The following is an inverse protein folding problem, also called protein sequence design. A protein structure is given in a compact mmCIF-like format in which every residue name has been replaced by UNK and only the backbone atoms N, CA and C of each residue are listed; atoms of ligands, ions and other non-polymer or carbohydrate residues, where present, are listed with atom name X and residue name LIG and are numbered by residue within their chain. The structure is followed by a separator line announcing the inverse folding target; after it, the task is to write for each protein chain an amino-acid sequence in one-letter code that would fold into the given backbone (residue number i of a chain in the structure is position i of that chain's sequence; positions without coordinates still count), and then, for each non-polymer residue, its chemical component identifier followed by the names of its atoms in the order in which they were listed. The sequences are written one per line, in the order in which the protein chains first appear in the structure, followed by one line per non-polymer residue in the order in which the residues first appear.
data_IF_223552771563
#
_entry.id   IF_223552771563
#
_cell.length_a   1.000
_cell.length_b   1.000
_cell.length_c   1.000
_cell.angle_alpha   90.00
_cell.angle_beta   90.00
_cell.angle_gamma   90.00
#
_symmetry.space_group_name_H-M   'P 1'
#
loop_
_entity.id
_entity.type
_entity.pdbx_description
1 polymer ?
#
# COMPACT_ATOMS: atom_id res chain seq x y z
N UNK A 1 -19.74 -2.40 -16.60
CA UNK A 1 -18.95 -3.01 -17.33
C UNK A 1 -17.67 -3.95 -17.27
N UNK A 2 -17.31 -4.73 -17.57
CA UNK A 2 -15.68 -5.71 -17.08
C UNK A 2 -14.99 -5.46 -18.22
N UNK A 3 -13.86 -5.09 -17.80
CA UNK A 3 -12.71 -4.31 -18.27
C UNK A 3 -11.58 -5.60 -17.77
N UNK A 4 -10.51 -6.16 -18.84
CA UNK A 4 -9.66 -6.95 -18.51
C UNK A 4 -8.25 -5.91 -18.01
N UNK A 5 -8.22 -4.77 -18.89
CA UNK A 5 -7.21 -3.87 -18.58
C UNK A 5 -7.65 -2.50 -18.39
N UNK A 6 -7.09 -0.92 -17.59
CA UNK A 6 -7.80 0.36 -17.87
C UNK A 6 -7.56 0.87 -18.96
N UNK A 7 -7.06 0.20 -20.05
CA UNK A 7 -6.60 0.80 -21.75
C UNK A 7 -8.53 0.04 -22.09
N UNK A 8 -8.98 -1.17 -21.60
CA UNK A 8 -9.90 -1.74 -22.50
C UNK A 8 -11.42 -0.56 -21.81
N UNK A 9 -11.21 -0.59 -20.69
CA UNK A 9 -11.94 0.46 -19.48
C UNK A 9 -12.44 1.93 -20.27
N UNK A 10 -11.59 2.54 -20.73
CA UNK A 10 -11.35 3.33 -21.28
C UNK A 10 -11.94 3.05 -22.88
N UNK A 11 -11.54 2.16 -23.45
CA UNK A 11 -12.32 2.31 -24.78
C UNK A 11 -13.88 1.67 -25.02
N UNK A 12 -13.89 0.98 -23.96
CA UNK A 12 -15.60 0.40 -23.50
C UNK A 12 -16.30 1.80 -23.57
N UNK A 13 -15.73 2.98 -22.69
CA UNK A 13 -16.12 3.90 -22.13
C UNK A 13 -16.73 5.08 -23.03
N UNK A 14 -15.73 4.83 -24.29
CA UNK A 14 -15.60 5.66 -25.58
C UNK A 14 -16.77 4.87 -26.29
N UNK A 15 -16.65 3.68 -26.29
CA UNK A 15 -17.53 2.71 -27.23
C UNK A 15 -19.29 3.44 -26.92
N UNK A 16 -19.64 3.48 -25.87
CA UNK A 16 -20.39 3.89 -24.89
C UNK A 16 -20.82 5.31 -24.82
N UNK A 17 -19.97 5.88 -24.43
CA UNK A 17 -20.13 8.01 -24.77
C UNK A 17 -20.53 8.13 -25.97
N UNK A 18 -20.17 7.39 -27.24
CA UNK A 18 -20.36 7.78 -28.60
C UNK A 18 -21.81 7.11 -29.58
N UNK A 19 -21.69 5.83 -29.32
CA UNK A 19 -22.25 4.80 -29.76
C UNK A 19 -22.25 5.01 -31.11
N UNK A 20 -22.83 4.17 -31.64
CA UNK A 20 -23.20 4.19 -33.71
C UNK A 20 -23.55 5.14 -34.24
N UNK A 21 -24.26 6.26 -33.33
CA UNK A 21 -24.71 7.63 -34.14
C UNK A 21 -23.65 8.50 -35.15
N UNK A 22 -23.87 8.47 -36.22
CA UNK A 22 -22.95 9.56 -37.19
C UNK A 22 -22.59 10.70 -36.87
N UNK A 23 -23.61 11.50 -35.61
CA UNK A 23 -23.06 12.62 -34.58
C UNK A 23 -22.17 12.39 -33.70
N UNK A 24 -21.94 11.09 -32.91
CA UNK A 24 -21.16 10.97 -32.09
C UNK A 24 -19.53 10.19 -33.20
N UNK A 25 -19.69 9.93 -33.86
CA UNK A 25 -18.71 9.54 -34.35
C UNK A 25 -16.75 10.38 -34.93
N UNK A 26 -17.23 11.49 -35.35
CA UNK A 26 -16.56 12.75 -35.79
C UNK A 26 -16.00 13.01 -33.90
N UNK A 27 -16.38 13.09 -32.85
CA UNK A 27 -15.72 13.44 -31.46
C UNK A 27 -15.19 12.09 -31.11
N UNK A 28 -16.33 11.09 -31.06
CA UNK A 28 -15.17 10.14 -30.99
C UNK A 28 -13.49 9.84 -31.74
N UNK A 29 -13.72 10.23 -33.14
CA UNK A 29 -12.27 9.94 -33.97
C UNK A 29 -11.43 11.03 -33.35
N UNK A 30 -11.94 12.32 -32.79
CA UNK A 30 -10.86 13.32 -32.28
C UNK A 30 -9.95 12.60 -30.95
N UNK A 31 -10.39 11.89 -30.12
CA UNK A 31 -10.21 10.64 -28.94
C UNK A 31 -9.25 9.39 -29.55
N UNK A 32 -9.48 8.98 -30.62
CA UNK A 32 -8.63 7.77 -30.92
C UNK A 32 -7.67 8.48 -31.82
N UNK A 33 -7.85 9.54 -32.35
CA UNK A 33 -6.20 10.15 -33.06
C UNK A 33 -5.37 10.52 -32.07
N UNK A 34 -5.90 11.26 -31.09
CA UNK A 34 -4.91 11.94 -30.17
C UNK A 34 -4.57 11.28 -28.38
N UNK A 35 -5.45 10.83 -28.42
CA UNK A 35 -5.23 10.04 -27.17
C UNK A 35 -4.90 8.45 -27.22
N UNK A 36 -5.61 7.68 -28.37
CA UNK A 36 -4.81 6.01 -28.25
C UNK A 36 -3.96 6.07 -29.56
N UNK A 37 -3.52 7.00 -30.48
CA UNK A 37 -2.85 6.80 -32.01
C UNK A 37 -1.30 8.06 -31.25
N UNK A 38 -1.32 8.90 -30.43
CA UNK A 38 -0.74 10.38 -30.21
C UNK A 38 -0.42 10.71 -31.52
N UNK A 39 -1.62 10.79 -32.31
CA UNK A 39 -1.24 12.00 -33.14
C UNK A 39 -1.35 13.51 -32.59
N UNK A 40 -0.22 14.50 -33.36
CA UNK A 40 -0.64 15.80 -32.71
C UNK A 40 -1.39 16.34 -33.06
N UNK A 41 -2.29 17.44 -32.58
CA UNK A 41 -3.39 18.34 -32.81
C UNK A 41 -3.43 18.96 -34.25
N UNK A 42 -2.63 19.32 -34.63
CA UNK A 42 -2.52 19.48 -36.48
C UNK A 42 -2.50 18.48 -37.38
N UNK A 43 -1.52 17.43 -37.21
CA UNK A 43 -2.01 16.34 -37.73
C UNK A 43 -3.43 15.92 -37.78
N UNK A 44 -4.02 15.49 -36.48
CA UNK A 44 -5.55 14.90 -36.29
C UNK A 44 -5.90 15.79 -36.95
N UNK A 45 -5.94 17.26 -36.56
CA UNK A 45 -7.08 18.07 -37.23
C UNK A 45 -6.90 18.20 -38.69
N UNK A 46 -5.85 18.29 -39.34
CA UNK A 46 -5.77 18.27 -40.81
C UNK A 46 -6.44 16.87 -41.68
N UNK A 47 -6.44 15.84 -41.10
CA UNK A 47 -6.95 14.76 -41.36
C UNK A 47 -8.77 14.26 -40.93
N UNK A 48 -8.99 15.31 -40.59
CA UNK A 48 -10.55 15.27 -40.02
C UNK A 48 -10.83 16.23 -41.12
N UNK A 49 -10.09 17.00 -41.76
CA UNK A 49 -10.65 18.13 -42.30
C UNK A 49 -11.09 19.10 -42.08
N UNK A 50 -10.44 19.59 -40.57
CA UNK A 50 -11.42 20.77 -39.45
C UNK A 50 -10.09 21.51 -39.40
N UNK A 51 -10.89 22.84 -39.20
CA UNK A 51 -9.46 23.79 -39.16
C UNK A 51 -9.38 23.75 -37.19
N UNK A 52 -8.16 24.07 -36.90
CA UNK A 52 -7.53 24.25 -35.47
C UNK A 52 -8.26 24.42 -34.59
N UNK A 53 -9.30 25.64 -34.81
CA UNK A 53 -10.33 26.12 -34.09
C UNK A 53 -11.65 25.57 -33.47
N UNK A 54 -12.08 24.47 -34.69
CA UNK A 54 -13.14 23.80 -34.70
C UNK A 54 -12.85 21.87 -34.18
N UNK A 55 -11.62 21.92 -34.52
CA UNK A 55 -10.82 20.52 -33.61
C UNK A 55 -11.01 20.44 -32.32
N UNK A 56 -10.50 21.94 -31.75
CA UNK A 56 -10.54 22.33 -29.88
C UNK A 56 -11.90 22.07 -30.00
N UNK A 57 -12.99 22.92 -30.50
CA UNK A 57 -14.21 22.90 -29.67
C UNK A 57 -14.94 21.57 -29.72
N UNK A 58 -14.75 20.73 -30.86
CA UNK A 58 -15.16 19.05 -30.91
C UNK A 58 -14.55 18.06 -30.05
N UNK A 59 -13.16 18.62 -29.56
CA UNK A 59 -12.56 17.71 -28.53
C UNK A 59 -12.71 17.91 -27.40
N UNK A 60 -13.22 19.74 -27.00
CA UNK A 60 -14.08 20.27 -25.66
C UNK A 60 -15.27 19.36 -25.50
N UNK A 61 -15.87 19.45 -26.43
CA UNK A 61 -17.21 18.32 -26.86
C UNK A 61 -17.67 16.55 -26.50
N UNK A 62 -16.51 16.33 -27.19
CA UNK A 62 -16.09 14.63 -27.17
C UNK A 62 -15.52 14.48 -25.17
N UNK A 63 -14.38 15.35 -24.88
CA UNK A 63 -14.69 15.55 -23.63
C UNK A 63 -15.62 15.66 -21.97
N UNK A 64 -16.97 16.10 -22.75
CA UNK A 64 -17.95 16.49 -21.90
C UNK A 64 -18.71 14.90 -22.17
N UNK A 65 -19.07 14.66 -23.16
CA UNK A 65 -19.96 13.49 -23.30
C UNK A 65 -19.12 12.55 -22.79
N UNK A 66 -17.76 12.19 -22.67
CA UNK A 66 -16.95 11.40 -22.28
C UNK A 66 -17.72 11.61 -20.48
N UNK A 67 -17.32 12.72 -20.03
CA UNK A 67 -17.58 12.52 -18.60
C UNK A 67 -18.80 12.72 -17.84
N UNK A 68 -19.96 13.31 -18.98
CA UNK A 68 -21.05 12.80 -19.00
C UNK A 68 -21.49 11.20 -18.78
N UNK A 69 -20.97 10.44 -19.45
CA UNK A 69 -21.31 8.80 -19.65
C UNK A 69 -20.47 8.76 -18.43
N UNK A 70 -19.29 8.94 -18.08
CA UNK A 70 -18.58 8.12 -16.98
C UNK A 70 -19.44 8.14 -15.82
N UNK A 71 -19.86 9.50 -15.37
CA UNK A 71 -21.22 9.53 -14.27
C UNK A 71 -22.16 8.68 -14.28
N UNK A 72 -22.70 8.78 -15.59
CA UNK A 72 -23.74 7.83 -15.36
C UNK A 72 -23.67 6.10 -15.69
N UNK A 73 -22.57 5.95 -16.09
CA UNK A 73 -21.93 4.91 -15.46
C UNK A 73 -22.01 4.35 -14.20
N UNK A 74 -21.42 5.68 -13.96
CA UNK A 74 -21.10 5.62 -12.04
C UNK A 74 -22.09 5.93 -11.28
N UNK A 75 -23.37 6.02 -11.81
CA UNK A 75 -24.47 6.06 -11.24
C UNK A 75 -25.22 5.21 -10.73
N UNK A 76 -24.27 4.13 -10.24
CA UNK A 76 -24.85 3.19 -8.70
C UNK A 76 -24.50 4.33 -7.76
N UNK A 77 -25.61 4.33 -6.69
CA UNK A 77 -24.93 5.70 -5.97
C UNK A 77 -23.46 5.48 -5.55
N UNK A 78 -22.92 6.18 -5.48
CA UNK A 78 -21.50 6.05 -5.67
C UNK A 78 -21.39 6.14 -3.88
N UNK A 79 -20.93 5.09 -2.99
CA UNK A 79 -20.50 5.50 -2.30
C UNK A 79 -19.38 5.97 -1.21
N UNK A 80 -19.00 6.27 -2.27
CA UNK A 80 -17.64 7.80 -2.13
C UNK A 80 -18.02 9.03 -2.55
N UNK A 81 -17.81 9.90 -2.25
CA UNK A 81 -18.08 11.11 -2.27
C UNK A 81 -17.26 11.68 -3.76
N UNK A 82 -17.58 12.05 -4.44
CA UNK A 82 -16.57 12.13 -6.20
C UNK A 82 -15.96 13.18 -5.72
N UNK A 83 -16.18 14.20 -5.24
CA UNK A 83 -15.34 15.26 -4.64
C UNK A 83 -14.02 14.89 -4.07
N UNK A 84 -14.00 14.32 -2.80
CA UNK A 84 -12.96 14.03 -1.60
C UNK A 84 -12.45 12.81 -2.33
N UNK A 85 -12.16 12.29 -3.54
CA UNK A 85 -11.86 11.02 -4.48
C UNK A 85 -10.80 11.91 -5.64
N UNK A 86 -11.66 13.30 -6.44
CA UNK A 86 -10.90 14.09 -6.82
C UNK A 86 -9.85 14.79 -5.93
N UNK A 87 -10.02 15.89 -4.46
CA UNK A 87 -9.40 15.67 -4.34
C UNK A 87 -7.92 15.39 -3.67
N UNK A 88 -8.39 14.26 -3.29
CA UNK A 88 -7.32 12.80 -2.77
C UNK A 88 -6.51 12.58 -4.03
N UNK A 89 -6.92 12.73 -5.65
CA UNK A 89 -6.01 12.38 -7.05
C UNK A 89 -5.35 13.89 -7.03
N UNK A 90 -5.80 14.98 -6.56
CA UNK A 90 -4.96 16.23 -6.68
C UNK A 90 -4.16 16.39 -5.59
N UNK A 91 -4.25 15.59 -4.58
CA UNK A 91 -3.29 15.76 -3.44
C UNK A 91 -1.64 15.31 -3.69
N UNK A 92 -1.70 14.07 -4.99
CA UNK A 92 -0.26 13.47 -5.01
C UNK A 92 0.07 14.68 -6.11
N UNK A 93 -0.37 15.29 -6.93
CA UNK A 93 0.35 16.20 -7.86
C UNK A 93 0.19 17.50 -7.31
N UNK A 94 -0.81 18.43 -7.00
CA UNK A 94 -1.11 19.88 -6.05
C UNK A 94 -1.40 19.43 -5.00
N UNK A 95 -0.57 20.02 -4.37
CA UNK A 95 -0.98 19.79 -2.54
C UNK A 95 -2.24 20.58 -2.32
N UNK A 96 -1.41 21.93 -2.61
CA UNK A 96 -2.35 23.31 -2.58
C UNK A 96 -3.94 23.57 -2.94
N UNK A 97 -4.14 23.01 -4.40
CA UNK A 97 -5.01 23.06 -5.09
C UNK A 97 -5.76 22.17 -4.42
N UNK A 98 -5.40 20.54 -3.77
CA UNK A 98 -6.13 19.79 -3.52
C UNK A 98 -6.75 20.30 -1.70
N UNK A 99 -6.17 21.10 -1.13
CA UNK A 99 -6.16 21.72 -0.06
C UNK A 99 -7.33 22.45 0.31
N UNK A 100 -7.42 23.38 -1.29
CA UNK A 100 -8.70 24.19 -1.71
C UNK A 100 -10.07 23.59 -1.60
N UNK A 101 -9.62 22.26 -2.48
CA UNK A 101 -11.22 21.51 -2.68
C UNK A 101 -11.48 20.91 -1.33
N UNK A 102 -10.62 20.42 -0.81
CA UNK A 102 -10.98 19.81 0.60
C UNK A 102 -11.77 20.86 1.59
N UNK A 103 -11.03 22.04 1.51
CA UNK A 103 -12.21 22.84 2.50
C UNK A 103 -13.25 23.98 2.01
N UNK A 104 -13.63 23.51 0.92
CA UNK A 104 -14.31 24.41 0.17
C UNK A 104 -16.23 22.77 0.09
N UNK A 105 -15.45 21.54 -0.02
CA UNK A 105 -16.52 19.96 0.29
C UNK A 105 -16.31 20.40 1.96
N UNK A 106 -15.84 20.58 2.55
CA UNK A 106 -15.87 20.28 4.12
C UNK A 106 -16.99 21.34 4.69
N UNK A 107 -17.06 22.69 3.74
CA UNK A 107 -18.27 23.90 4.45
C UNK A 107 -19.01 23.39 3.96
N UNK A 108 -18.95 22.24 2.77
CA UNK A 108 -20.86 21.75 2.42
C UNK A 108 -21.24 21.17 3.05
N UNK A 109 -20.38 20.49 3.44
CA UNK A 109 -20.76 18.95 4.53
C UNK A 109 -21.56 19.33 6.03
N UNK A 110 -22.44 18.68 6.68
CA UNK A 110 -22.28 18.33 7.85
C UNK A 110 -22.59 17.13 8.67
N UNK A 111 -22.58 16.79 9.75
CA UNK A 111 -22.61 15.76 10.34
C UNK A 111 -21.13 15.15 10.16
N UNK A 112 -21.05 13.37 10.07
CA UNK A 112 -20.30 12.36 9.88
C UNK A 112 -19.65 12.32 8.01
N UNK A 113 -20.61 12.89 7.10
CA UNK A 113 -20.11 13.24 6.17
C UNK A 113 -18.52 14.60 6.17
N UNK A 114 -18.97 15.67 7.09
CA UNK A 114 -17.82 16.51 6.98
C UNK A 114 -16.67 15.95 7.65
N UNK A 115 -17.05 15.14 8.67
CA UNK A 115 -15.88 14.50 9.21
C UNK A 115 -15.07 13.97 8.69
N UNK A 116 -15.41 12.93 7.96
CA UNK A 116 -14.83 11.85 6.88
C UNK A 116 -14.24 12.72 5.86
N UNK A 117 -14.58 13.79 5.69
CA UNK A 117 -13.69 14.71 4.55
C UNK A 117 -12.69 15.05 4.91
N UNK A 118 -12.99 15.98 6.57
CA UNK A 118 -11.89 16.43 7.44
C UNK A 118 -11.01 15.47 7.29
N UNK A 119 -11.19 14.28 8.13
CA UNK A 119 -10.13 12.98 7.82
C UNK A 119 -9.40 12.81 6.72
N UNK A 120 -9.78 12.89 5.50
CA UNK A 120 -9.48 12.31 4.29
C UNK A 120 -8.93 13.73 3.79
N UNK A 121 -8.41 15.17 4.53
CA UNK A 121 -8.17 15.95 3.94
C UNK A 121 -6.56 16.26 5.05
N UNK A 122 -7.37 15.51 6.20
CA UNK A 122 -5.70 15.33 7.09
C UNK A 122 -4.72 14.48 6.40
N UNK A 123 -5.06 13.22 5.99
CA UNK A 123 -4.22 12.51 5.42
C UNK A 123 -3.63 12.77 4.20
N UNK A 124 -4.25 13.42 3.69
CA UNK A 124 -3.94 13.94 2.17
C UNK A 124 -2.56 15.12 2.18
N UNK A 125 -2.97 15.84 3.55
CA UNK A 125 -1.71 17.27 3.95
C UNK A 125 -0.70 16.44 4.51
N UNK A 126 -0.61 15.45 5.66
CA UNK A 126 0.60 14.72 6.05
C UNK A 126 1.02 13.81 5.05
N UNK A 127 0.60 13.18 3.99
CA UNK A 127 0.90 12.53 3.29
C UNK A 127 1.39 12.52 1.66
N UNK A 128 0.86 14.02 1.06
CA UNK A 128 1.41 14.61 0.25
C UNK A 128 2.54 15.42 0.59
N UNK A 129 3.26 15.76 1.56
CA UNK A 129 4.02 16.50 2.00
C UNK A 129 5.47 16.20 1.26
N UNK A 130 6.47 16.35 1.30
CA UNK A 130 7.84 16.65 0.28
C UNK A 130 8.88 16.63 1.36
N UNK A 131 8.67 17.68 2.78
CA UNK A 131 9.28 17.79 3.62
C UNK A 131 9.10 17.33 4.87
N UNK A 132 9.52 16.81 5.51
CA UNK A 132 9.09 17.11 6.92
C UNK A 132 9.19 18.06 8.22
N UNK A 133 9.95 18.90 7.89
CA UNK A 133 9.92 20.79 8.25
C UNK A 133 8.35 21.28 7.91
N UNK A 134 7.62 20.87 6.87
CA UNK A 134 6.17 21.40 6.50
C UNK A 134 5.21 20.73 7.57
N UNK A 135 5.83 19.79 7.90
CA UNK A 135 4.55 18.94 8.71
C UNK A 135 4.61 19.08 10.12
N UNK A 136 6.24 19.61 10.43
CA UNK A 136 6.67 19.81 11.99
C UNK A 136 5.74 21.30 12.65
N UNK A 137 5.66 22.06 11.95
CA UNK A 137 5.37 23.57 12.96
C UNK A 137 3.59 23.55 13.54
N UNK A 138 2.98 22.49 12.84
CA UNK A 138 1.41 22.56 13.09
C UNK A 138 1.18 21.41 14.00
N UNK A 139 2.25 20.59 14.42
CA UNK A 139 2.52 19.08 15.44
C UNK A 139 2.12 19.70 16.92
N UNK A 140 2.72 20.90 17.17
CA UNK A 140 3.13 21.64 18.29
C UNK A 140 1.98 21.85 18.74
N UNK A 141 0.50 22.42 18.16
CA UNK A 141 -0.68 23.35 18.10
C UNK A 141 -1.83 22.04 17.83
N UNK A 142 -1.37 21.68 17.59
CA UNK A 142 -3.11 20.49 16.73
C UNK A 142 -3.22 19.80 17.89
N UNK A 143 -4.88 19.72 18.46
CA UNK A 143 -5.43 19.33 19.05
C UNK A 143 -5.51 18.10 18.71
N UNK A 144 -5.91 17.76 17.54
CA UNK A 144 -6.50 16.47 16.65
C UNK A 144 -5.65 15.58 16.66
N UNK A 145 -6.28 14.18 17.51
CA UNK A 145 -5.33 13.26 18.01
C UNK A 145 -4.36 12.53 16.51
N UNK A 146 -5.90 12.56 15.29
CA UNK A 146 -5.79 11.71 14.21
C UNK A 146 -4.70 12.34 13.75
N UNK A 147 -4.79 13.71 13.65
CA UNK A 147 -3.42 14.30 12.61
C UNK A 147 -2.31 14.11 13.47
N UNK A 148 -1.89 13.91 14.59
CA UNK A 148 -0.76 13.52 15.51
C UNK A 148 -0.27 12.62 15.39
N UNK A 149 -1.20 11.28 14.87
CA UNK A 149 -1.26 10.06 15.14
C UNK A 149 -0.32 9.59 13.35
N UNK A 150 -1.36 10.48 12.26
CA UNK A 150 -0.53 10.01 10.86
C UNK A 150 0.73 10.82 11.09
N UNK A 151 1.07 12.18 11.39
CA UNK A 151 2.21 12.69 11.14
C UNK A 151 3.28 11.94 11.93
N UNK A 152 3.09 11.38 13.18
CA UNK A 152 4.18 10.74 13.93
C UNK A 152 4.48 9.32 12.46
N UNK A 153 3.63 8.63 12.24
CA UNK A 153 3.94 7.64 10.98
C UNK A 153 4.93 8.81 9.73
N UNK A 154 4.55 9.72 9.64
CA UNK A 154 5.30 10.42 8.31
C UNK A 154 6.31 10.27 9.10
N UNK A 155 6.90 11.20 10.23
CA UNK A 155 7.93 11.36 11.02
C UNK A 155 8.34 9.76 11.01
N UNK A 156 7.94 8.88 11.42
CA UNK A 156 8.61 7.22 11.42
C UNK A 156 9.68 7.43 9.92
N UNK A 157 8.82 7.56 9.30
CA UNK A 157 9.08 6.99 7.59
C UNK A 157 10.54 8.02 7.04
N UNK A 158 10.33 9.23 7.58
CA UNK A 158 11.33 10.08 7.15
C UNK A 158 12.93 10.01 8.40
N UNK A 159 12.87 8.92 9.42
CA UNK A 159 14.22 8.71 10.66
C UNK A 159 13.92 9.98 11.98
N UNK A 160 12.94 10.42 11.21
CA UNK A 160 12.66 11.36 12.94
C UNK A 160 12.08 10.52 13.42
N UNK A 161 12.62 9.61 14.19
CA UNK A 161 12.00 8.66 15.19
C UNK A 161 11.61 8.79 16.87
N UNK A 162 12.49 9.92 17.35
CA UNK A 162 12.24 9.96 18.68
C UNK A 162 10.96 11.11 18.91
N UNK A 163 11.09 12.03 17.63
CA UNK A 163 9.72 12.56 17.37
C UNK A 163 8.69 12.20 16.75
N UNK A 164 8.79 11.32 16.40
CA UNK A 164 7.52 10.40 16.08
C UNK A 164 7.14 9.62 17.46
N UNK A 165 8.04 8.73 17.95
CA UNK A 165 7.63 8.52 19.53
C UNK A 165 7.24 9.21 20.34
N UNK A 166 7.46 10.41 20.74
CA UNK A 166 6.55 11.58 21.79
C UNK A 166 5.28 12.11 20.99
N UNK A 167 4.93 12.11 19.67
CA UNK A 167 3.92 12.13 19.11
C UNK A 167 3.14 10.83 18.96
N UNK A 168 3.57 10.03 19.13
CA UNK A 168 2.88 8.54 19.79
C UNK A 168 2.22 8.94 20.89
N UNK A 169 3.36 8.95 21.70
CA UNK A 169 3.05 8.89 22.99
C UNK A 169 1.83 9.76 23.52
N UNK A 170 1.93 11.07 23.18
CA UNK A 170 0.78 12.16 23.24
C UNK A 170 -0.50 11.93 22.88
N UNK A 171 -0.27 11.00 21.34
CA UNK A 171 -1.84 10.73 21.26
C UNK A 171 -2.31 10.05 22.02
N UNK A 172 -1.60 8.55 22.61
CA UNK A 172 -2.01 7.73 23.11
C UNK A 172 -2.27 8.12 24.41
N UNK A 173 -2.49 9.66 25.00
CA UNK A 173 -2.37 10.08 26.05
C UNK A 173 -3.70 10.79 25.47
N UNK A 174 -4.03 11.34 24.79
CA UNK A 174 -5.21 11.96 24.59
C UNK A 174 -6.21 11.41 24.22
N UNK A 175 -5.81 10.08 23.50
CA UNK A 175 -6.92 8.92 23.23
C UNK A 175 -7.38 8.10 24.58
N UNK A 176 -6.69 8.17 25.69
CA UNK A 176 -7.30 7.57 26.84
C UNK A 176 -8.38 8.05 27.28
N UNK A 177 -9.38 7.07 27.37
CA UNK A 177 -11.10 7.71 28.61
C UNK A 177 -11.43 8.28 27.36
N UNK A 178 -11.54 8.73 25.97
CA UNK A 178 -12.49 9.46 25.03
C UNK A 178 -13.05 8.32 24.52
N UNK A 179 -14.26 8.40 24.52
CA UNK A 179 -15.54 7.79 23.25
C UNK A 179 -15.52 8.23 22.13
N UNK A 180 -15.88 9.29 21.88
CA UNK A 180 -15.85 10.18 20.48
C UNK A 180 -15.70 9.50 19.14
N UNK A 181 -15.98 9.55 18.12
CA UNK A 181 -15.91 8.76 17.08
C UNK A 181 -14.73 9.09 16.32
N UNK A 182 -13.77 10.67 16.23
CA UNK A 182 -13.15 10.62 15.60
C UNK A 182 -11.90 10.18 16.43
N UNK A 183 -11.82 9.97 17.86
CA UNK A 183 -11.03 9.37 18.49
C UNK A 183 -10.91 8.13 18.63
N UNK A 184 -11.92 7.02 18.24
CA UNK A 184 -11.75 6.21 18.01
C UNK A 184 -10.86 5.76 16.27
N UNK A 185 -11.25 6.69 15.44
CA UNK A 185 -10.79 6.36 14.49
C UNK A 185 -8.61 6.83 14.42
N UNK A 186 -8.73 8.13 15.26
CA UNK A 186 -7.43 7.98 15.70
C UNK A 186 -6.21 6.43 16.81
N UNK A 187 -7.62 5.96 17.27
CA UNK A 187 -7.09 4.81 18.15
C UNK A 187 -6.84 3.73 17.25
N UNK A 188 -7.97 3.61 16.12
CA UNK A 188 -7.42 2.69 14.83
C UNK A 188 -6.32 2.93 14.37
N UNK A 189 -5.86 3.67 14.24
CA UNK A 189 -5.11 4.23 13.20
C UNK A 189 -3.58 3.93 13.79
N UNK A 190 -3.43 4.69 15.03
CA UNK A 190 -2.50 4.43 16.26
C UNK A 190 -2.16 2.65 15.87
N UNK A 191 -3.33 1.84 16.45
CA UNK A 191 -2.84 0.38 16.71
C UNK A 191 -2.49 -0.24 15.00
N UNK A 192 -3.44 0.18 13.99
CA UNK A 192 -2.34 0.21 12.96
C UNK A 192 -1.31 -0.37 13.06
N UNK A 193 -0.43 1.48 13.34
CA UNK A 193 1.02 1.44 13.10
C UNK A 193 1.80 0.65 14.11
N UNK A 194 1.31 0.78 15.42
CA UNK A 194 2.13 0.00 15.98
C UNK A 194 1.70 -1.60 15.64
N UNK A 195 0.98 -2.21 15.16
CA UNK A 195 1.05 -3.59 14.70
C UNK A 195 2.04 -3.55 13.38
N UNK A 196 1.85 -2.77 12.85
CA UNK A 196 3.15 -3.00 11.63
C UNK A 196 4.41 -2.89 11.85
N UNK A 197 4.87 -2.18 13.25
CA UNK A 197 5.88 -2.08 13.70
C UNK A 197 6.54 -3.43 14.48
N UNK A 198 5.19 -3.85 15.57
CA UNK A 198 5.06 -4.97 16.22
C UNK A 198 5.97 -6.24 14.99
N UNK A 199 5.07 -6.46 13.99
CA UNK A 199 5.46 -7.03 12.94
C UNK A 199 6.09 -7.23 12.33
N UNK A 200 7.35 -5.98 11.78
CA UNK A 200 8.53 -5.58 12.17
C UNK A 200 9.74 -6.05 12.83
N UNK A 201 9.53 -5.72 14.30
CA UNK A 201 10.42 -6.15 15.75
C UNK A 201 10.08 -7.80 15.73
N UNK A 202 9.20 -8.34 15.35
CA UNK A 202 8.66 -9.78 15.69
C UNK A 202 8.39 -10.48 16.58
N UNK A 203 7.36 -9.33 17.33
CA UNK A 203 6.70 -9.27 18.44
C UNK A 203 5.46 -10.21 17.80
N UNK A 204 5.50 -10.91 17.80
CA UNK A 204 3.84 -11.88 17.12
C UNK A 204 2.86 -11.98 18.40
N UNK A 205 3.43 -11.87 19.68
CA UNK A 205 2.49 -12.06 20.94
C UNK A 205 1.85 -10.56 20.96
N UNK A 206 2.41 -9.40 20.61
CA UNK A 206 1.49 -8.36 20.65
C UNK A 206 1.64 -7.48 19.66
N UNK A 207 1.68 -8.22 18.41
CA UNK A 207 1.21 -8.18 17.10
C UNK A 207 -0.58 -8.81 17.27
N UNK A 208 -0.57 -10.10 17.67
CA UNK A 208 -1.91 -10.68 18.07
C UNK A 208 -2.60 -9.68 19.50
N UNK A 209 -2.39 -8.92 20.36
CA UNK A 209 -2.96 -8.29 21.21
C UNK A 209 -3.63 -7.00 20.12
N UNK A 210 -2.73 -6.72 19.49
CA UNK A 210 -3.14 -5.27 18.55
C UNK A 210 -4.45 -5.47 17.30
N UNK A 211 -4.40 -6.61 16.74
CA UNK A 211 -5.20 -7.62 15.90
C UNK A 211 -6.47 -7.56 17.04
N UNK A 212 -6.66 -8.25 18.02
CA UNK A 212 -7.54 -8.08 18.62
C UNK A 212 -8.35 -6.62 18.96
N UNK A 213 -7.14 -5.63 19.71
CA UNK A 213 -8.21 -4.22 19.66
C UNK A 213 -8.17 -3.69 18.44
N UNK A 214 -7.84 -4.11 17.24
CA UNK A 214 -8.41 -3.59 15.81
C UNK A 214 -9.66 -3.59 15.69
N UNK A 215 -10.06 -5.29 15.93
CA UNK A 215 -11.54 -5.61 16.47
C UNK A 215 -12.50 -4.56 17.24
N UNK A 216 -12.39 -4.51 18.54
CA UNK A 216 -13.12 -4.13 18.84
C UNK A 216 -12.80 -2.27 18.83
N UNK A 217 -12.13 -1.70 18.37
CA UNK A 217 -12.24 -0.31 17.61
C UNK A 217 -12.77 0.07 16.95
N UNK A 218 -12.88 -0.66 15.45
CA UNK A 218 -13.82 -1.08 14.42
C UNK A 218 -15.42 -0.77 14.89
N UNK A 219 -15.81 -1.33 15.96
CA UNK A 219 -17.11 -0.58 16.45
C UNK A 219 -17.88 -1.15 15.25
N UNK A 220 -19.20 -0.24 15.44
CA UNK A 220 -20.45 -0.35 14.15
C UNK A 220 -19.49 -0.08 12.63
N UNK A 221 -18.20 0.68 12.53
CA UNK A 221 -17.89 1.39 11.38
C UNK A 221 -17.45 0.25 10.34
N UNK A 222 -18.07 -0.57 9.35
CA UNK A 222 -17.90 -1.52 8.57
C UNK A 222 -16.46 -1.29 8.14
N UNK A 223 -16.08 -0.29 7.17
CA UNK A 223 -15.15 0.02 7.08
C UNK A 223 -13.68 -0.73 7.78
N UNK A 224 -14.17 -0.14 9.18
CA UNK A 224 -12.62 -0.46 9.72
C UNK A 224 -12.65 -1.76 10.12
N UNK A 225 -13.99 -2.40 10.34
CA UNK A 225 -14.04 -3.87 10.49
C UNK A 225 -13.46 -4.58 9.15
N UNK A 226 -13.96 -4.15 7.80
CA UNK A 226 -12.85 -4.96 6.95
C UNK A 226 -11.62 -4.70 6.86
N UNK A 227 -11.01 -3.61 7.35
CA UNK A 227 -9.63 -3.39 7.71
C UNK A 227 -8.95 -4.22 8.85
N UNK A 228 -9.69 -4.54 9.66
CA UNK A 228 -9.23 -5.60 11.11
C UNK A 228 -9.06 -6.54 10.53
N UNK A 229 -10.37 -7.38 9.93
CA UNK A 229 -10.26 -8.88 9.46
C UNK A 229 -9.25 -8.87 8.07
N UNK A 230 -8.53 -7.63 7.18
CA UNK A 230 -7.54 -8.46 6.66
C UNK A 230 -5.96 -8.18 7.41
N UNK A 231 -5.93 -7.39 8.33
CA UNK A 231 -5.40 -7.42 9.24
C UNK A 231 -4.54 -8.68 10.25
N UNK A 232 -5.94 -9.49 10.63
CA UNK A 232 -6.15 -10.16 11.45
C UNK A 232 -5.83 -11.69 10.40
N UNK A 233 -6.36 -11.60 9.24
CA UNK A 233 -5.53 -12.12 8.24
C UNK A 233 -4.38 -12.82 7.75
N UNK A 234 -3.97 -11.26 8.15
CA UNK A 234 -2.22 -11.04 7.52
C UNK A 234 -1.77 -11.76 8.92
N UNK A 235 -2.28 -11.69 10.14
CA UNK A 235 -1.42 -12.57 11.16
C UNK A 235 -1.64 -13.54 11.35
N UNK A 236 -2.57 -14.62 10.78
CA UNK A 236 -3.06 -15.66 10.97
C UNK A 236 -1.84 -16.33 9.28
N UNK A 237 -1.85 -15.69 8.88
CA UNK A 237 -0.44 -16.12 7.87
C UNK A 237 0.76 -16.55 8.03
N UNK A 238 1.10 -15.54 8.99
CA UNK A 238 2.47 -15.67 9.87
C UNK A 238 2.11 -16.46 11.01
N UNK A 239 0.84 -16.88 11.50
CA UNK A 239 1.16 -18.54 12.53
C UNK A 239 0.72 -19.78 11.90
N UNK A 240 0.63 -19.56 10.58
CA UNK A 240 0.55 -20.74 9.50
C UNK A 240 -0.78 -21.04 9.44
N UNK A 241 -1.51 -20.26 9.83
CA UNK A 241 -2.97 -20.58 9.75
C UNK A 241 -4.31 -20.26 8.17
N UNK A 242 -3.57 -20.64 7.16
CA UNK A 242 -3.95 -20.50 6.06
C UNK A 242 -5.53 -20.43 5.74
N UNK A 243 -6.40 -21.35 6.60
CA UNK A 243 -7.64 -21.66 6.64
C UNK A 243 -8.64 -20.24 7.51
N UNK A 244 -8.19 -19.86 8.75
CA UNK A 244 -8.31 -18.82 9.55
C UNK A 244 -8.34 -17.58 8.07
N UNK A 245 -6.97 -17.34 7.88
CA UNK A 245 -6.80 -16.49 6.84
C UNK A 245 -7.49 -16.30 5.81
N UNK A 246 -7.64 -17.42 5.60
CA UNK A 246 -9.20 -17.46 4.02
C UNK A 246 -10.46 -17.07 4.33
N UNK A 247 -10.97 -17.29 5.55
CA UNK A 247 -11.96 -17.33 6.27
C UNK A 247 -12.61 -15.64 6.07
N UNK A 248 -10.96 -15.36 6.94
CA UNK A 248 -11.25 -13.30 7.87
C UNK A 248 -11.35 -12.77 6.03
N UNK A 249 -9.77 -13.22 5.16
CA UNK A 249 -10.47 -12.38 3.77
C UNK A 249 -12.01 -12.54 2.97
N UNK A 250 -12.42 -13.27 3.19
CA UNK A 250 -13.76 -13.59 2.49
C UNK A 250 -14.73 -12.93 3.52
N UNK A 251 -14.94 -12.51 4.40
CA UNK A 251 -15.53 -11.78 5.49
C UNK A 251 -15.30 -10.23 5.52
N UNK A 252 -13.98 -9.78 4.89
CA UNK A 252 -13.59 -8.62 4.84
C UNK A 252 -13.86 -8.34 3.48
N UNK A 253 -14.03 -8.94 2.38
CA UNK A 253 -14.26 -8.91 1.27
C UNK A 253 -15.85 -8.25 0.89
N UNK A 254 -16.58 -9.67 1.96
CA UNK A 254 -18.50 -9.29 1.80
C UNK A 254 -18.80 -7.63 3.05
N UNK A 255 -17.64 -7.24 4.18
CA UNK A 255 -17.79 -6.10 4.65
C UNK A 255 -17.62 -4.68 3.49
N UNK A 256 -16.57 -5.08 2.31
CA UNK A 256 -16.15 -4.09 1.53
C UNK A 256 -17.27 -4.07 0.37
N UNK A 257 -17.78 -4.97 0.14
CA UNK A 257 -18.86 -4.66 -1.09
C UNK A 257 -19.96 -3.75 -1.15
N UNK A 258 -20.39 -3.39 0.13
CA UNK A 258 -21.43 -2.68 0.98
C UNK A 258 -20.65 -1.33 0.70
N UNK A 259 -19.49 -0.84 0.74
CA UNK A 259 -19.12 0.09 0.64
C UNK A 259 -17.47 0.37 -0.03
N UNK A 260 -17.05 0.23 -1.28
CA UNK A 260 -15.99 -0.29 -2.14
C UNK A 260 -14.77 0.97 -1.97
N UNK A 261 -14.47 1.02 -0.54
CA UNK A 261 -13.00 2.60 -0.73
C UNK A 261 -11.52 2.16 -1.11
N UNK A 262 -11.49 2.59 -1.93
CA UNK A 262 -9.91 2.24 -2.33
C UNK A 262 -8.60 1.56 -1.55
N UNK A 263 -8.59 1.77 -0.50
CA UNK A 263 -7.88 1.68 1.32
C UNK A 263 -8.16 0.53 1.68
N UNK A 264 -9.62 0.39 1.67
CA UNK A 264 -9.78 -1.00 2.45
C UNK A 264 -9.70 -2.20 1.31
N UNK A 265 -9.71 -1.72 -0.16
CA UNK A 265 -9.69 -2.78 -0.89
C UNK A 265 -7.92 -3.03 -1.07
N UNK A 266 -7.16 -2.19 -1.07
CA UNK A 266 -5.94 -2.36 -1.16
C UNK A 266 -5.23 -3.10 0.60
N UNK A 267 -5.83 -2.71 1.47
CA UNK A 267 -5.72 -4.09 2.61
C UNK A 267 -6.26 -5.26 2.49
N UNK A 268 -7.02 -5.21 1.81
CA UNK A 268 -7.67 -6.89 1.24
C UNK A 268 -6.91 -7.52 0.97
N UNK A 269 -6.57 -6.68 -0.59
CA UNK A 269 -5.08 -7.07 -1.63
C UNK A 269 -3.87 -7.50 -0.98
N UNK A 270 -3.73 -7.03 -0.02
CA UNK A 270 -2.44 -7.25 0.48
C UNK A 270 -2.68 -8.27 1.44
N UNK A 271 -3.48 -8.65 2.04
CA UNK A 271 -3.42 -9.85 3.04
C UNK A 271 -4.08 -10.87 1.86
N UNK A 272 -4.54 -10.81 0.62
CA UNK A 272 -4.91 -11.70 -0.19
C UNK A 272 -3.49 -12.00 -0.81
N UNK A 273 -2.62 -11.16 -1.10
CA UNK A 273 -1.44 -11.70 -1.47
C UNK A 273 -0.17 -12.22 -0.89
N UNK A 274 -0.39 -12.20 0.93
CA UNK A 274 0.44 -12.54 1.92
C UNK A 274 -0.33 -14.34 1.36
N UNK A 275 -1.69 -14.66 1.71
CA UNK A 275 -2.07 -15.40 1.69
C UNK A 275 -1.43 -16.73 0.45
N UNK A 276 -1.98 -15.69 -0.88
CA UNK A 276 -1.78 -16.21 -2.29
C UNK A 276 0.29 -17.01 -1.98
N UNK A 277 0.94 -15.92 -1.44
CA UNK A 277 2.19 -16.37 -1.16
C UNK A 277 2.68 -17.77 -0.61
N UNK A 278 2.39 -17.64 0.68
CA UNK A 278 1.52 -18.78 1.58
C UNK A 278 1.43 -19.94 1.12
N UNK A 279 0.56 -19.72 0.20
CA UNK A 279 0.08 -21.04 -0.95
C UNK A 279 0.32 -21.51 -2.00
N UNK A 280 2.16 -20.81 -2.13
CA UNK A 280 2.77 -21.15 -3.65
C UNK A 280 2.24 -20.58 -4.77
N UNK A 281 1.01 -19.64 -4.64
CA UNK A 281 0.33 -19.18 -5.65
C UNK A 281 0.84 -17.59 -6.05
N UNK A 282 2.76 -17.99 -6.28
CA UNK A 282 3.00 -16.23 -6.60
C UNK A 282 2.98 -15.85 -7.39
N UNK A 283 1.73 -15.97 -8.47
CA UNK A 283 1.55 -14.94 -9.54
C UNK A 283 0.32 -14.60 -9.33
N UNK A 284 -0.57 -15.06 -8.09
CA UNK A 284 -1.75 -14.33 -7.75
C UNK A 284 -0.79 -13.74 -6.74
N UNK A 285 0.11 -13.67 -5.60
CA UNK A 285 0.79 -12.93 -4.58
C UNK A 285 1.00 -11.75 -5.50
N UNK A 286 1.49 -11.85 -6.44
CA UNK A 286 2.42 -10.98 -7.24
C UNK A 286 1.38 -9.89 -7.86
N UNK A 287 0.75 -10.13 -8.43
CA UNK A 287 -0.86 -9.48 -9.18
C UNK A 287 -1.31 -8.55 -8.01
N UNK A 288 -1.73 -8.99 -6.77
CA UNK A 288 -2.13 -8.67 -5.51
C UNK A 288 -1.47 -7.27 -4.97
N UNK A 289 -0.52 -7.71 -4.86
CA UNK A 289 0.07 -6.90 -4.09
C UNK A 289 0.87 -5.43 -4.78
N UNK A 290 1.13 -5.43 -6.17
CA UNK A 290 1.46 -4.53 -6.92
C UNK A 290 0.44 -3.63 -6.56
N UNK A 291 -1.02 -3.76 -6.66
CA UNK A 291 -2.13 -3.67 -7.24
C UNK A 291 -2.16 -2.95 -5.62
N UNK A 292 -1.87 -3.26 -4.43
CA UNK A 292 -1.81 -2.87 -3.04
C UNK A 292 -0.94 -2.28 -2.51
N UNK A 293 0.19 -1.78 -2.96
CA UNK A 293 1.48 -0.98 -3.30
C UNK A 293 0.89 0.32 -3.87
N UNK A 294 0.51 0.18 -5.56
CA UNK A 294 -0.19 1.16 -6.06
C UNK A 294 -0.96 2.17 -5.12
N UNK A 295 -1.83 1.86 -4.88
CA UNK A 295 -2.83 2.13 -3.72
C UNK A 295 -1.88 3.04 -2.53
N UNK A 296 -1.59 1.63 -1.85
CA UNK A 296 -1.04 2.90 -0.49
C UNK A 296 0.29 3.69 -0.69
N UNK A 297 0.73 3.42 -1.52
CA UNK A 297 2.45 4.88 -2.05
C UNK A 297 1.86 6.01 -2.14
N UNK A 298 0.36 6.35 -1.90
CA UNK A 298 -0.49 8.06 -1.93
C UNK A 298 -0.75 8.01 -0.78
N UNK A 299 -1.54 6.92 0.18
CA UNK A 299 -2.55 7.41 0.99
C UNK A 299 -1.53 6.49 2.38
N UNK A 300 -1.09 5.51 2.16
CA UNK A 300 -0.23 5.03 3.41
C UNK A 300 1.38 4.35 3.49
N UNK A 301 2.07 4.95 3.09
CA UNK A 301 3.51 4.49 2.43
C UNK A 301 3.85 3.51 3.15
N UNK A 302 3.69 3.45 4.53
CA UNK A 302 4.20 2.28 5.16
C UNK A 302 3.71 0.78 4.96
N UNK A 303 2.47 1.11 4.67
CA UNK A 303 1.97 -0.69 3.99
C UNK A 303 2.66 -1.00 2.84
N UNK A 304 2.57 0.48 1.53
CA UNK A 304 3.32 0.11 0.47
C UNK A 304 4.85 -0.34 0.50
N UNK A 305 5.36 -0.06 1.57
CA UNK A 305 7.05 -1.06 1.13
C UNK A 305 6.64 -2.42 1.50
N UNK A 306 5.59 -2.80 2.66
CA UNK A 306 5.51 -4.36 2.92
C UNK A 306 5.14 -4.67 1.55
N UNK A 307 3.86 -4.23 0.83
CA UNK A 307 3.18 -4.60 -0.22
C UNK A 307 4.42 -5.11 -1.11
N UNK A 308 4.92 -4.17 -1.17
CA UNK A 308 6.05 -3.84 -2.63
C UNK A 308 7.09 -4.56 -2.18
N UNK A 309 8.03 -5.02 -1.33
CA UNK A 309 8.70 -5.87 -0.83
C UNK A 309 7.84 -7.50 -0.97
N UNK A 310 6.32 -7.91 -0.60
CA UNK A 310 6.22 -8.84 -1.42
C UNK A 310 5.73 -9.20 -2.40
N UNK A 311 5.79 -8.19 -3.66
CA UNK A 311 5.43 -8.18 -4.54
C UNK A 311 7.13 -8.36 -5.22
N UNK A 312 8.38 -8.25 -4.80
CA UNK A 312 9.37 -8.46 -5.11
C UNK A 312 9.96 -9.98 -4.78
N UNK A 313 9.34 -10.24 -3.76
CA UNK A 313 9.60 -11.81 -3.27
C UNK A 313 8.64 -12.74 -4.10
N UNK A 314 7.53 -12.20 -4.53
CA UNK A 314 6.62 -13.27 -5.33
C UNK A 314 7.50 -13.16 -6.67
N UNK A 315 7.96 -12.12 -7.35
CA UNK A 315 8.54 -11.65 -8.45
C UNK A 315 9.36 -12.89 -8.53
N UNK A 316 10.48 -12.78 -7.48
CA UNK A 316 11.58 -13.49 -7.41
C UNK A 316 11.51 -15.29 -7.43
N UNK A 317 10.15 -15.52 -6.68
CA UNK A 317 9.57 -16.88 -6.94
C UNK A 317 9.36 -17.40 -8.14
N UNK A 318 9.17 -16.54 -9.08
CA UNK A 318 8.69 -16.41 -10.46
C UNK A 318 9.73 -16.52 -11.43
N UNK A 319 11.20 -16.31 -11.32
CA UNK A 319 11.99 -15.92 -11.87
C UNK A 319 11.78 -14.85 -12.82
N UNK A 320 10.98 -13.86 -12.23
CA UNK A 320 10.73 -12.32 -13.16
C UNK A 320 11.65 -11.09 -12.60
N UNK A 321 11.86 -10.11 -13.57
CA UNK A 321 12.35 -9.28 -13.28
C UNK A 321 11.26 -8.25 -12.04
N UNK A 322 11.85 -7.78 -11.07
CA UNK A 322 11.04 -6.67 -10.29
C UNK A 322 10.94 -5.55 -10.31
N UNK A 323 10.42 -4.33 -10.70
CA UNK A 323 10.13 -2.74 -10.84
C UNK A 323 10.06 -2.68 -9.28
N UNK A 324 11.57 -2.32 -8.59
CA UNK A 324 11.35 -2.22 -7.24
C UNK A 324 10.70 -0.93 -7.17
N UNK A 325 10.50 -0.69 -5.70
CA UNK A 325 9.90 0.72 -5.52
C UNK A 325 10.63 2.21 -5.19
N UNK A 326 11.39 2.47 -6.59
CA UNK A 326 12.43 2.93 -6.43
C UNK A 326 12.03 4.49 -5.92
N UNK A 327 11.29 4.91 -6.87
CA UNK A 327 10.25 6.44 -5.80
C UNK A 327 9.46 6.79 -4.65
N UNK A 328 9.56 4.91 -4.20
CA UNK A 328 8.73 4.98 -2.62
C UNK A 328 10.58 5.54 -1.46
N UNK A 329 11.36 4.69 -2.22
CA UNK A 329 12.66 4.51 -1.53
C UNK A 329 13.59 6.07 -1.26
N UNK A 330 13.50 6.46 -2.56
CA UNK A 330 14.25 7.77 -2.87
C UNK A 330 12.94 8.45 -2.17
N UNK A 331 11.55 8.95 -1.89
CA UNK A 331 10.67 9.57 -0.94
C UNK A 331 10.89 9.44 0.39
N UNK A 332 11.31 8.07 0.73
CA UNK A 332 11.97 8.03 2.48
C UNK A 332 13.27 7.26 2.16
N UNK A 333 14.00 7.81 2.28
CA UNK A 333 15.26 6.82 2.08
C UNK A 333 15.61 6.92 3.50
N UNK A 334 15.31 7.00 4.59
CA UNK A 334 15.61 6.82 6.05
C UNK A 334 14.53 5.73 6.67
N UNK A 335 13.51 4.93 5.86
CA UNK A 335 12.37 4.25 6.43
C UNK A 335 12.52 3.38 6.90
N UNK A 336 11.89 2.84 7.92
CA UNK A 336 13.08 1.51 8.61
C UNK A 336 12.70 0.03 7.46
N UNK A 337 11.41 0.29 7.20
CA UNK A 337 10.19 -0.65 6.12
C UNK A 337 11.47 -0.74 4.83
N UNK A 338 12.44 0.17 4.31
CA UNK A 338 13.31 0.06 3.22
C UNK A 338 13.87 -0.93 3.27
N UNK A 339 14.36 -1.54 4.57
CA UNK A 339 15.17 -2.76 5.01
C UNK A 339 14.81 -3.76 4.29
N UNK A 340 13.61 -3.69 4.12
CA UNK A 340 12.74 -5.14 3.77
C UNK A 340 12.68 -5.00 1.82
N UNK A 341 12.71 -3.99 1.73
CA UNK A 341 13.11 -3.43 -0.10
C UNK A 341 14.56 -3.92 -0.74
N UNK A 342 15.22 -3.26 0.11
CA UNK A 342 16.75 -3.18 -0.54
C UNK A 342 17.07 -5.38 -0.12
N UNK A 343 16.68 -5.36 0.60
CA UNK A 343 17.32 -6.71 1.38
C UNK A 343 16.36 -7.66 0.19
N UNK A 344 15.02 -7.41 -0.34
CA UNK A 344 14.91 -8.25 -1.99
C UNK A 344 15.52 -7.53 -2.95
N UNK A 345 15.62 -6.79 -3.02
CA UNK A 345 16.48 -5.93 -4.16
C UNK A 345 17.94 -7.13 -4.42
N UNK A 346 18.85 -6.75 -3.28
CA UNK A 346 20.16 -7.49 -2.94
C UNK A 346 19.61 -9.06 -3.67
N UNK A 347 18.45 -9.70 -3.30
CA UNK A 347 17.99 -11.01 -3.89
C UNK A 347 17.77 -11.19 -5.57
N UNK A 348 17.27 -9.79 -6.15
CA UNK A 348 17.11 -9.84 -7.30
C UNK A 348 18.51 -9.63 -7.87
N UNK A 349 19.92 -8.62 -7.27
CA UNK A 349 20.44 -8.64 -7.98
C UNK A 349 21.95 -9.46 -8.12
N UNK A 350 21.34 -10.44 -7.08
CA UNK A 350 22.48 -11.98 -6.68
C UNK A 350 22.72 -12.43 -8.16
N UNK A 351 21.55 -12.59 -9.21
CA UNK A 351 21.61 -12.93 -10.67
C UNK A 351 22.51 -12.46 -11.52
N UNK A 352 22.57 -10.97 -11.24
CA UNK A 352 23.68 -10.00 -12.38
C UNK A 352 24.72 -9.60 -11.88
N UNK A 353 24.47 -9.22 -10.62
CA UNK A 353 25.75 -8.61 -10.30
C UNK A 353 25.98 -8.44 -8.40
N UNK A 354 27.00 -10.12 -7.88
CA UNK A 354 27.00 -10.16 -6.50
C UNK A 354 27.77 -8.95 -5.69
N UNK A 355 28.72 -8.13 -6.50
CA UNK A 355 29.07 -7.02 -5.60
C UNK A 355 27.57 -6.04 -5.08
N UNK A 356 26.71 -5.74 -6.34
CA UNK A 356 25.82 -5.28 -5.96
C UNK A 356 24.79 -5.44 -4.74
N UNK A 357 24.49 -6.72 -4.90
CA UNK A 357 23.64 -7.55 -4.26
C UNK A 357 24.49 -7.33 -2.85
N UNK A 358 25.78 -7.79 -2.54
CA UNK A 358 26.43 -7.61 -1.32
C UNK A 358 26.27 -5.90 -1.15
N UNK A 359 26.19 -4.92 -0.99
CA UNK A 359 26.08 -3.95 -1.43
C UNK A 359 24.90 -3.59 -0.72
N UNK A 360 23.73 -3.99 -1.48
CA UNK A 360 22.45 -3.73 -0.91
C UNK A 360 21.88 -4.43 0.19
N UNK A 361 22.34 -6.08 0.51
CA UNK A 361 21.90 -6.45 1.87
C UNK A 361 22.25 -6.06 2.61
N UNK A 362 23.55 -5.16 2.74
CA UNK A 362 24.95 -4.53 3.98
C UNK A 362 23.78 -3.37 4.40
N UNK A 363 23.24 -2.56 3.09
CA UNK A 363 22.53 -1.44 3.39
C UNK A 363 21.48 -1.76 4.51
N UNK A 364 20.51 -3.14 3.34
CA UNK A 364 19.05 -3.82 4.76
C UNK A 364 19.81 -3.73 5.62
N UNK A 365 20.96 -4.86 6.35
CA UNK A 365 21.16 -5.07 7.65
C UNK A 365 21.35 -4.31 8.05
N UNK A 366 21.89 -3.18 7.78
CA UNK A 366 22.34 -1.35 8.71
C UNK A 366 21.35 -0.82 8.54
N UNK A 367 20.28 -0.78 8.58
CA UNK A 367 18.79 0.05 8.33
C UNK A 367 18.37 -0.69 9.87
N UNK A 368 18.17 -2.53 8.91
CA UNK A 368 17.62 -3.28 10.20
C UNK A 368 17.71 -3.16 11.83
N UNK A 369 19.20 -2.68 11.63
CA UNK A 369 19.61 -2.51 13.06
C UNK A 369 19.65 -1.86 13.57
N UNK A 370 19.78 -0.49 12.92
CA UNK A 370 19.66 0.82 13.48
C UNK A 370 18.16 0.86 14.04
N UNK A 371 17.03 0.42 13.26
CA UNK A 371 15.75 0.61 13.64
C UNK A 371 15.28 -1.14 14.66
N UNK A 372 15.88 -1.96 15.05
CA UNK A 372 15.82 -2.77 15.81
C UNK A 372 14.70 -3.93 15.14
N UNK A 373 14.76 -3.96 13.99
CA UNK A 373 13.98 -4.80 12.98
C UNK A 373 14.13 -6.17 12.89
N UNK A 374 14.18 -6.97 14.27
CA UNK A 374 14.29 -8.57 14.18
C UNK A 374 14.01 -9.01 12.63
N UNK A 375 12.47 -8.90 12.12
CA UNK A 375 12.30 -9.84 11.22
C UNK A 375 13.40 -9.35 9.74
N UNK A 376 13.47 -8.23 9.54
CA UNK A 376 14.20 -7.47 8.27
C UNK A 376 15.67 -8.32 8.75
N UNK A 377 16.52 -7.90 9.81
CA UNK A 377 17.54 -8.28 10.14
C UNK A 377 17.54 -9.93 9.73
N UNK A 378 16.89 -10.79 10.24
CA UNK A 378 16.84 -12.20 10.23
C UNK A 378 16.99 -12.21 8.31
N UNK A 379 15.96 -11.94 7.70
CA UNK A 379 16.01 -11.46 5.83
C UNK A 379 17.19 -11.28 5.26
N UNK A 380 18.26 -9.67 6.10
CA UNK A 380 19.16 -9.71 5.13
C UNK A 380 20.43 -10.46 5.60
N UNK A 381 20.17 -11.36 7.18
CA UNK A 381 21.50 -11.94 6.76
C UNK A 381 21.31 -13.36 6.39
N UNK A 382 20.08 -13.56 6.14
CA UNK A 382 19.40 -14.83 4.87
C UNK A 382 20.32 -14.38 3.55
N UNK A 383 20.01 -13.48 2.90
CA UNK A 383 20.76 -13.30 2.19
C UNK A 383 21.82 -12.59 1.79
N UNK A 384 22.18 -12.23 2.66
CA UNK A 384 24.11 -12.48 2.83
C UNK A 384 24.57 -13.71 2.72
N UNK A 385 24.04 -14.33 3.71
CA UNK A 385 24.85 -15.74 3.12
C UNK A 385 23.94 -16.28 1.53
N UNK A 386 23.04 -15.92 0.93
CA UNK A 386 23.37 -16.73 -0.67
C UNK A 386 24.51 -15.74 -1.29
N UNK A 387 24.46 -13.78 -0.57
CA UNK A 387 25.20 -13.51 -1.57
C UNK A 387 27.18 -14.44 -1.42
N UNK A 388 27.03 -14.68 -0.43
CA UNK A 388 28.50 -14.96 0.13
C UNK A 388 28.73 -16.46 -0.38
N UNK A 389 27.67 -17.23 -0.57
CA UNK A 389 27.54 -18.60 -1.38
C UNK A 389 27.90 -18.45 -2.45
N UNK A 390 27.19 -17.28 -3.34
CA UNK A 390 27.72 -16.67 -4.99
C UNK A 390 28.96 -16.51 -5.31
N UNK A 391 29.79 -16.03 -3.78
CA UNK A 391 31.22 -15.27 -4.09
C UNK A 391 32.05 -16.46 -3.36
N UNK A 392 31.61 -17.66 -3.85
CA UNK A 392 32.52 -18.98 -2.91
C UNK A 392 33.22 -18.89 -1.30
N UNK A 393 32.63 -17.83 -0.88
CA UNK A 393 33.00 -17.53 0.59
C UNK A 393 31.85 -18.47 1.69
N UNK A 394 31.95 -20.33 1.24
CA UNK A 394 31.26 -21.49 1.81
C UNK A 394 31.38 -21.20 3.78
N UNK A 395 32.03 -21.17 4.28
CA UNK A 395 32.05 -21.24 5.64
C UNK A 395 31.19 -19.91 5.92
N UNK A 396 31.66 -18.70 5.59
CA UNK A 396 30.33 -17.88 5.87
C UNK A 396 29.36 -17.75 4.92
N UNK A 397 28.91 -18.21 4.53
CA UNK A 397 27.53 -18.41 3.72
C UNK A 397 26.83 -19.43 4.97
N UNK A 398 27.64 -20.74 5.35
CA UNK A 398 27.05 -21.46 6.12
C UNK A 398 26.51 -20.88 7.60
N UNK A 399 27.55 -19.99 8.12
CA UNK A 399 27.23 -19.63 9.48
C UNK A 399 26.31 -18.50 9.60
N UNK A 400 26.26 -17.59 8.18
CA UNK A 400 25.01 -16.53 8.31
C UNK A 400 23.67 -17.35 8.25
N UNK A 401 23.87 -18.50 7.35
CA UNK A 401 21.99 -18.83 6.87
C UNK A 401 21.91 -19.84 8.83
N UNK A 402 22.61 -20.52 8.93
CA UNK A 402 22.57 -20.80 10.70
C UNK A 402 22.21 -20.23 11.33
N UNK A 403 22.95 -19.06 11.51
CA UNK A 403 22.37 -17.54 12.12
C UNK A 403 20.45 -17.66 11.94
N UNK A 404 20.53 -17.30 10.60
CA UNK A 404 19.03 -16.48 10.07
C UNK A 404 18.59 -17.84 10.24
N UNK A 405 18.51 -19.09 10.20
CA UNK A 405 17.39 -19.70 10.55
C UNK A 405 17.19 -20.27 12.11
N UNK A 406 18.00 -20.30 12.95
CA UNK A 406 17.83 -20.04 14.37
C UNK A 406 17.13 -18.75 15.26
N UNK A 407 17.36 -17.42 14.26
CA UNK A 407 16.60 -16.60 14.71
C UNK A 407 15.08 -16.72 14.05
N UNK A 408 14.76 -17.46 13.16
CA UNK A 408 13.52 -17.24 12.06
C UNK A 408 13.03 -18.30 13.12
N UNK A 409 13.36 -19.61 13.22
CA UNK A 409 12.54 -20.22 13.96
C UNK A 409 12.21 -19.55 15.35
N UNK A 410 12.94 -19.36 16.36
CA UNK A 410 13.00 -18.58 17.00
C UNK A 410 11.73 -17.64 16.94
N UNK A 411 11.69 -16.62 15.97
CA UNK A 411 10.34 -16.13 15.78
C UNK A 411 9.24 -16.27 15.99
N UNK A 412 9.47 -17.74 15.33
CA UNK A 412 7.84 -17.97 14.82
C UNK A 412 7.35 -17.90 13.69
N UNK A 413 7.58 -16.63 13.42
CA UNK A 413 6.96 -16.28 11.91
C UNK A 413 6.93 -17.51 10.77
N UNK A 414 6.17 -18.16 10.45
CA UNK A 414 5.87 -18.73 9.53
C UNK A 414 5.80 -18.20 7.96
N UNK A 415 5.64 -16.78 7.86
CA UNK A 415 5.40 -16.59 6.20
C UNK A 415 7.38 -16.03 6.07
N UNK A 416 7.77 -15.56 7.50
CA UNK A 416 8.97 -15.60 7.55
C UNK A 416 10.27 -16.71 6.80
N UNK A 417 9.53 -17.55 7.65
CA UNK A 417 10.61 -19.41 7.34
C UNK A 417 10.31 -19.68 6.04
N UNK A 418 9.04 -19.78 5.45
CA UNK A 418 8.90 -19.82 4.12
C UNK A 418 9.25 -19.63 2.86
N UNK A 419 9.33 -18.19 3.33
CA UNK A 419 9.94 -17.20 2.69
C UNK A 419 11.84 -17.61 2.61
N UNK A 420 12.02 -17.43 3.26
CA UNK A 420 13.64 -17.96 3.82
C UNK A 420 13.79 -19.27 3.33
N UNK A 421 13.00 -19.79 3.73
CA UNK A 421 13.46 -21.71 3.30
C UNK A 421 12.86 -22.03 2.47
N UNK A 422 12.20 -22.23 1.59
CA UNK A 422 10.58 -22.50 0.44
C UNK A 422 10.95 -24.27 0.70
N UNK A 423 12.14 -25.25 0.69
CA UNK A 423 11.89 -26.73 0.73
C UNK A 423 12.00 -27.37 2.03
N UNK A 424 11.83 -26.24 2.86
CA UNK A 424 11.15 -26.68 4.25
C UNK A 424 9.82 -27.51 4.08
N UNK A 425 9.34 -28.59 3.79
CA UNK A 425 7.65 -29.22 3.94
C UNK A 425 7.25 -29.30 5.04
N UNK A 426 6.56 -28.16 5.46
CA UNK A 426 5.89 -28.00 6.77
C UNK A 426 4.79 -29.19 6.83
N UNK A 427 5.00 -30.36 6.74
CA UNK A 427 4.14 -31.08 6.91
C UNK A 427 4.64 -32.07 8.38
N UNK A 428 4.09 -31.28 9.17
CA UNK A 428 4.38 -32.51 10.42
C UNK A 428 5.87 -32.64 11.12
N UNK A 429 6.88 -31.67 10.77
CA UNK A 429 8.27 -32.45 11.83
C UNK A 429 8.77 -30.96 12.32
N UNK A 430 7.71 -30.24 13.03
CA UNK A 430 8.13 -29.00 14.30
C UNK A 430 7.76 -29.80 15.42
N UNK A 431 6.97 -30.54 15.51
CA UNK A 431 6.38 -31.11 16.36
C UNK A 431 7.54 -32.34 16.95
N UNK A 432 8.55 -32.63 16.49
CA UNK A 432 9.05 -33.79 17.14
C UNK A 432 10.58 -32.89 17.50
N UNK A 433 10.89 -31.50 17.74
CA UNK A 433 12.11 -31.59 17.99
C UNK A 433 11.86 -30.38 19.53
N UNK A 434 10.57 -30.70 20.06
CA UNK A 434 10.63 -29.91 21.65
C UNK A 434 11.49 -31.60 22.83
N UNK A 435 11.57 -32.38 22.32
CA UNK A 435 11.99 -33.42 23.12
C UNK A 435 13.60 -33.46 22.87
N UNK A 436 14.35 -32.86 22.90
CA UNK A 436 15.95 -33.28 22.78
C UNK A 436 16.54 -32.28 23.73
#
# INVERSE_FOLDING_TARGET
MRAGTAREAVHLLVAEAFGDEQHGAHLRETIERCDFRGEKTRLAASAMHLSRRQFFRHRAEALNRLNSTLARVLERPPTADHDVVFAGAVSAVDTEAAFHLYADIVRRRSGEQREAVRVAATLSAVWSANDPSAVAPEASGSTDPLAKVEQAAFLSLTGATEIASRLYAEAAKQLSGRRQIAHRQAAFRLACYELAACRQEGDLKRAQMLVGQLAALADDDRRLHAIARAEEAQHACRLGDMSKAAALIADAEKLSLADPEALVAARIGHAKATLAFMQGQHAAALRYAVGATSIFAVGQPLYAFSAAALAGRAALALGLSWNCADGLCARFPNAPQRADIEAVRARHLLFVDSNAAQAAAERALELARQHRLSNSIIFAQATLSLVAQAQHRNAEARSLRSLAWQRAVAAGDRLLLQDLFPDFGFSEQLHDHKSA
#
